data_IF_769285159231
#
_entry.id   IF_769285159231
#
_cell.length_a   1.000
_cell.length_b   1.000
_cell.length_c   1.000
_cell.angle_alpha   90.00
_cell.angle_beta   90.00
_cell.angle_gamma   90.00
#
_symmetry.space_group_name_H-M   'P 1'
#
loop_
_entity.id
_entity.type
_entity.pdbx_description
1 polymer ?
#
# COMPACT_ATOMS: atom_id res chain seq x y z
N UNK A 1 5.45 60.40 -25.53
CA UNK A 1 7.28 60.38 -25.17
C UNK A 1 8.01 62.02 -25.92
N UNK A 2 6.89 62.43 -27.46
CA UNK A 2 7.26 63.49 -28.01
C UNK A 2 6.43 65.07 -27.12
N UNK A 3 5.63 64.71 -26.86
CA UNK A 3 4.52 65.71 -25.87
C UNK A 3 5.50 66.82 -25.06
N UNK A 4 6.24 66.02 -24.25
CA UNK A 4 6.80 66.41 -23.28
C UNK A 4 7.93 67.20 -23.66
N UNK A 5 8.63 67.10 -24.89
CA UNK A 5 9.74 68.03 -25.72
C UNK A 5 9.30 68.93 -25.60
N UNK A 6 8.02 69.48 -25.93
CA UNK A 6 7.35 70.55 -26.50
C UNK A 6 7.16 71.66 -25.14
N UNK A 7 7.31 71.46 -24.05
CA UNK A 7 6.98 71.87 -22.94
C UNK A 7 7.71 73.02 -22.42
N UNK A 8 7.48 74.47 -22.86
CA UNK A 8 8.32 75.57 -22.98
C UNK A 8 9.17 75.74 -21.45
N UNK A 9 8.69 75.26 -20.36
CA UNK A 9 9.70 75.08 -19.08
C UNK A 9 10.48 74.17 -19.35
N UNK A 10 10.49 73.09 -19.87
CA UNK A 10 11.66 72.29 -20.54
C UNK A 10 12.78 72.53 -21.66
N UNK A 11 11.89 73.57 -22.31
CA UNK A 11 13.16 73.76 -23.43
C UNK A 11 13.84 75.12 -22.62
N UNK A 12 13.29 75.64 -21.53
CA UNK A 12 13.87 76.79 -20.68
C UNK A 12 15.00 76.30 -19.91
N UNK A 13 14.84 74.98 -19.36
CA UNK A 13 15.58 74.12 -18.55
C UNK A 13 16.79 73.59 -19.17
N UNK A 14 16.62 72.88 -20.55
CA UNK A 14 17.11 72.27 -21.73
C UNK A 14 18.20 73.88 -22.07
N UNK A 15 17.56 74.92 -22.31
CA UNK A 15 18.91 76.30 -22.76
C UNK A 15 19.28 76.52 -21.41
N UNK A 16 19.25 76.27 -20.52
CA UNK A 16 20.55 76.74 -19.42
C UNK A 16 21.74 76.46 -19.35
N UNK A 17 22.81 77.30 -19.39
CA UNK A 17 24.12 77.26 -20.11
C UNK A 17 24.88 75.92 -18.73
N UNK A 18 24.08 75.58 -17.84
CA UNK A 18 24.67 74.78 -16.78
C UNK A 18 23.99 73.51 -17.40
N UNK A 19 23.38 73.52 -17.84
CA UNK A 19 22.54 72.28 -17.97
C UNK A 19 23.59 71.79 -19.29
N UNK A 20 24.09 72.79 -20.17
CA UNK A 20 24.81 72.74 -21.38
C UNK A 20 26.02 72.66 -21.06
N UNK A 21 26.39 72.79 -19.85
CA UNK A 21 28.12 72.35 -19.47
C UNK A 21 28.20 71.09 -18.84
N UNK A 22 26.77 70.95 -17.97
CA UNK A 22 26.71 69.73 -17.63
C UNK A 22 26.34 68.22 -18.61
N UNK A 23 26.33 68.91 -20.23
CA UNK A 23 25.90 68.12 -21.16
C UNK A 23 27.26 68.03 -21.57
N UNK A 24 28.06 68.40 -21.35
CA UNK A 24 29.70 68.98 -22.50
C UNK A 24 30.77 68.40 -21.57
N UNK A 25 30.41 68.27 -19.91
CA UNK A 25 31.45 67.16 -19.36
C UNK A 25 31.47 65.46 -19.59
N UNK A 26 32.42 65.30 -19.94
CA UNK A 26 32.12 63.91 -20.62
C UNK A 26 31.34 62.75 -19.35
N UNK A 27 32.73 63.27 -18.17
CA UNK A 27 31.99 62.37 -17.10
C UNK A 27 30.58 62.20 -16.38
N UNK A 28 29.77 63.69 -17.00
CA UNK A 28 28.64 63.47 -16.43
C UNK A 28 27.85 63.19 -17.04
N UNK A 29 28.23 62.69 -18.88
CA UNK A 29 27.32 61.65 -19.92
C UNK A 29 27.23 60.62 -19.24
N UNK A 30 28.99 59.70 -18.99
CA UNK A 30 28.75 58.30 -18.79
C UNK A 30 28.55 58.68 -17.83
N UNK A 31 27.96 58.97 -16.61
CA UNK A 31 27.01 58.64 -15.51
C UNK A 31 26.10 58.51 -15.72
N UNK A 32 25.47 59.58 -16.34
CA UNK A 32 23.78 59.64 -16.44
C UNK A 32 23.62 58.24 -17.72
N UNK A 33 24.15 57.87 -19.09
CA UNK A 33 24.74 56.70 -19.59
C UNK A 33 24.08 55.24 -18.90
N UNK A 34 25.52 55.35 -17.12
CA UNK A 34 25.50 54.16 -16.74
C UNK A 34 24.29 54.36 -16.65
N UNK A 35 23.44 54.99 -15.09
CA UNK A 35 22.18 55.03 -15.06
C UNK A 35 21.01 54.85 -15.81
N UNK A 36 21.34 55.06 -16.77
CA UNK A 36 19.75 54.62 -17.92
C UNK A 36 20.43 53.08 -18.26
N UNK A 37 21.61 52.90 -18.47
CA UNK A 37 21.84 50.83 -18.46
C UNK A 37 21.02 50.26 -17.26
N UNK A 38 21.60 51.02 -16.24
CA UNK A 38 21.08 50.22 -14.90
C UNK A 38 19.61 50.14 -14.36
N UNK A 39 19.05 51.68 -14.94
CA UNK A 39 17.29 51.06 -15.55
C UNK A 39 17.08 50.19 -16.46
N UNK A 40 17.44 50.17 -17.47
CA UNK A 40 17.00 49.29 -18.14
C UNK A 40 17.32 47.65 -17.83
N UNK A 41 18.58 47.80 -17.57
CA UNK A 41 18.71 46.40 -17.01
C UNK A 41 17.84 46.39 -15.65
N UNK A 42 17.62 47.14 -14.92
CA UNK A 42 16.16 46.46 -13.69
C UNK A 42 15.07 46.54 -14.23
N UNK A 43 14.34 47.57 -15.46
CA UNK A 43 13.26 46.84 -16.09
C UNK A 43 13.39 45.94 -16.57
N UNK A 44 14.24 45.43 -17.35
CA UNK A 44 14.18 44.18 -18.11
C UNK A 44 14.74 43.05 -17.11
N UNK A 45 15.10 43.02 -15.87
CA UNK A 45 15.21 42.30 -15.21
C UNK A 45 13.97 41.86 -14.49
N UNK A 46 12.90 43.02 -14.03
CA UNK A 46 11.24 42.91 -13.88
C UNK A 46 10.51 42.31 -14.67
N UNK A 47 10.94 42.45 -15.89
CA UNK A 47 10.01 42.29 -16.60
C UNK A 47 10.39 40.54 -17.30
N UNK A 48 11.75 39.79 -17.21
CA UNK A 48 12.27 38.47 -16.85
C UNK A 48 11.40 37.81 -15.91
N UNK A 49 11.63 38.24 -14.49
CA UNK A 49 11.11 37.61 -13.62
C UNK A 49 9.42 37.56 -13.47
N UNK A 50 8.90 38.42 -14.18
CA UNK A 50 7.13 38.34 -13.80
C UNK A 50 6.70 37.47 -14.93
N UNK A 51 7.46 37.18 -15.99
CA UNK A 51 7.20 36.32 -17.27
C UNK A 51 7.51 35.20 -17.00
N UNK A 52 8.67 34.69 -16.10
CA UNK A 52 9.53 33.56 -15.95
C UNK A 52 8.29 33.54 -14.56
N UNK A 53 7.90 33.75 -13.52
CA UNK A 53 6.88 33.58 -12.44
C UNK A 53 6.02 33.13 -13.68
N UNK A 54 5.24 34.07 -14.24
CA UNK A 54 3.71 33.83 -14.89
C UNK A 54 4.18 32.49 -15.71
N UNK A 55 5.18 32.02 -16.36
CA UNK A 55 5.13 30.81 -17.27
C UNK A 55 5.16 29.75 -16.14
N UNK A 56 5.69 29.53 -14.70
CA UNK A 56 5.78 28.47 -14.11
C UNK A 56 4.32 28.55 -13.33
N UNK A 57 3.74 29.57 -13.34
CA UNK A 57 2.44 29.37 -12.64
C UNK A 57 1.37 28.96 -13.77
N UNK A 58 1.86 29.26 -15.02
CA UNK A 58 0.77 28.43 -16.03
C UNK A 58 0.95 26.97 -16.39
N UNK A 59 2.41 26.30 -15.76
CA UNK A 59 2.72 24.87 -15.51
C UNK A 59 2.23 24.30 -14.16
N UNK A 60 1.62 25.18 -13.16
CA UNK A 60 0.94 24.74 -12.56
C UNK A 60 -0.87 23.67 -12.78
N UNK A 61 -1.72 24.36 -13.56
CA UNK A 61 -2.58 24.96 -14.10
C UNK A 61 -2.61 23.43 -15.27
N UNK A 62 -1.63 23.48 -15.94
CA UNK A 62 -1.21 22.32 -17.02
C UNK A 62 -1.16 21.28 -16.53
N UNK A 63 -0.43 21.10 -15.20
CA UNK A 63 -0.07 19.62 -14.48
C UNK A 63 -1.57 18.90 -13.55
N UNK A 64 -1.99 20.13 -13.02
CA UNK A 64 -2.95 19.71 -12.39
C UNK A 64 -4.01 19.05 -13.18
N UNK A 65 -4.68 19.63 -14.43
CA UNK A 65 -5.63 19.66 -15.58
C UNK A 65 -5.14 18.46 -15.77
N UNK A 66 -4.03 17.78 -16.27
CA UNK A 66 -3.86 16.65 -16.76
C UNK A 66 -3.75 15.69 -15.83
N UNK A 67 -3.54 15.98 -14.77
CA UNK A 67 -3.88 14.99 -13.51
C UNK A 67 -5.30 14.71 -12.80
N UNK A 68 -6.22 15.81 -13.34
CA UNK A 68 -7.75 15.45 -13.39
C UNK A 68 -7.94 14.73 -14.18
N UNK A 69 -7.65 14.40 -15.48
CA UNK A 69 -7.69 13.09 -16.25
C UNK A 69 -7.26 11.46 -15.55
N UNK A 70 -6.48 11.45 -14.84
CA UNK A 70 -6.20 10.69 -14.08
C UNK A 70 -7.24 9.60 -13.24
N UNK A 71 -8.46 10.51 -13.14
CA UNK A 71 -9.92 10.10 -12.42
C UNK A 71 -10.58 9.36 -13.57
N UNK A 72 -10.37 9.67 -14.80
CA UNK A 72 -11.17 9.15 -15.78
C UNK A 72 -10.37 7.58 -15.81
N UNK A 73 -9.14 7.68 -15.88
CA UNK A 73 -7.72 6.52 -15.80
C UNK A 73 -8.67 5.45 -14.99
N UNK A 74 -8.54 5.80 -13.78
CA UNK A 74 -9.13 5.00 -12.61
C UNK A 74 -10.49 4.54 -12.61
N UNK A 75 -11.37 5.62 -13.08
CA UNK A 75 -12.92 5.08 -13.39
C UNK A 75 -13.11 3.59 -14.75
N UNK A 76 -11.96 3.80 -15.61
CA UNK A 76 -12.26 2.91 -16.69
C UNK A 76 -11.54 1.67 -15.93
N UNK A 77 -10.44 1.46 -15.17
CA UNK A 77 -9.49 0.86 -14.75
C UNK A 77 -9.86 -0.01 -13.99
N UNK A 78 -9.75 -1.78 -13.97
CA UNK A 78 -10.31 -2.78 -13.45
C UNK A 78 -9.91 -3.03 -12.01
N UNK A 79 -9.26 -2.27 -11.49
CA UNK A 79 -8.49 -2.29 -10.10
C UNK A 79 -7.59 -3.96 -10.45
N UNK A 80 -7.10 -4.76 -10.81
CA UNK A 80 -6.38 -5.61 -11.21
C UNK A 80 -4.67 -4.75 -11.70
N UNK A 81 -3.96 -5.22 -10.35
CA UNK A 81 -2.75 -4.51 -10.64
C UNK A 81 -2.02 -5.09 -11.94
N UNK A 82 -2.20 -6.41 -12.50
CA UNK A 82 -1.83 -7.24 -13.29
C UNK A 82 -2.42 -6.70 -14.74
N UNK A 83 -3.34 -6.30 -14.77
CA UNK A 83 -3.75 -5.42 -15.65
C UNK A 83 -3.23 -4.37 -17.00
N UNK A 84 -2.89 -3.75 -17.48
CA UNK A 84 -2.40 -2.90 -18.29
C UNK A 84 -3.01 -1.42 -17.54
N UNK A 85 -4.14 -1.42 -18.02
CA UNK A 85 -4.69 0.21 -18.06
C UNK A 85 -4.65 0.14 -16.43
N UNK A 86 -5.11 -0.70 -15.52
CA UNK A 86 -4.63 -0.50 -13.61
C UNK A 86 -3.02 0.19 -13.82
N UNK A 87 -2.33 -0.67 -14.10
CA UNK A 87 -0.82 -0.59 -14.17
C UNK A 87 -0.60 0.79 -14.84
N UNK A 88 -1.25 1.42 -15.60
CA UNK A 88 -0.82 2.42 -16.45
C UNK A 88 -1.14 3.70 -15.27
N UNK A 89 -2.65 3.49 -15.13
CA UNK A 89 -2.70 4.35 -14.26
C UNK A 89 -2.18 4.72 -12.83
N UNK A 90 -1.62 3.40 -11.98
CA UNK A 90 -0.88 3.26 -10.74
C UNK A 90 0.50 3.99 -11.75
N UNK A 91 0.87 3.81 -12.50
CA UNK A 91 2.34 4.59 -12.53
C UNK A 91 2.58 6.12 -12.80
N UNK A 92 1.55 6.29 -13.70
CA UNK A 92 0.73 7.88 -13.68
C UNK A 92 0.50 8.35 -12.31
N UNK A 93 0.23 8.02 -11.36
CA UNK A 93 0.43 8.60 -10.33
C UNK A 93 1.90 9.57 -9.82
N UNK A 94 2.49 8.25 -9.97
CA UNK A 94 4.08 8.40 -8.87
C UNK A 94 4.92 9.64 -10.19
N UNK A 95 4.73 9.56 -11.58
CA UNK A 95 4.79 10.45 -12.49
C UNK A 95 4.43 11.89 -12.32
N UNK A 96 3.24 12.01 -12.33
CA UNK A 96 2.25 13.33 -11.77
C UNK A 96 2.93 13.22 -10.24
N UNK A 97 2.80 12.65 -9.58
CA UNK A 97 3.71 13.20 -8.24
C UNK A 97 4.73 13.64 -8.37
N UNK A 98 6.07 13.85 -9.26
CA UNK A 98 7.46 13.48 -9.65
C UNK A 98 7.22 15.34 -10.10
N UNK A 99 6.54 15.07 -11.12
CA UNK A 99 6.52 16.54 -12.04
C UNK A 99 5.91 17.70 -10.93
N UNK A 100 4.71 17.17 -9.92
CA UNK A 100 4.32 18.85 -9.59
C UNK A 100 5.66 18.87 -8.05
N UNK A 101 6.20 18.33 -7.77
CA UNK A 101 8.01 18.01 -6.85
C UNK A 101 8.29 18.99 -7.79
N UNK A 102 8.31 18.55 -9.09
CA UNK A 102 9.84 18.74 -9.16
C UNK A 102 9.07 20.81 -9.76
N UNK A 103 7.91 21.00 -10.17
CA UNK A 103 7.72 22.33 -10.28
C UNK A 103 7.64 23.07 -9.26
N UNK A 104 7.52 22.61 -7.89
CA UNK A 104 7.40 23.28 -6.71
C UNK A 104 8.61 23.79 -5.95
N UNK A 105 9.44 22.69 -6.39
CA UNK A 105 11.03 23.14 -5.94
C UNK A 105 11.39 24.18 -7.11
N UNK A 106 10.92 24.32 -8.27
CA UNK A 106 11.37 25.14 -9.19
C UNK A 106 10.62 26.65 -8.93
N UNK A 107 9.02 26.89 -8.32
CA UNK A 107 8.44 27.78 -7.65
C UNK A 107 9.43 28.08 -6.47
N UNK A 108 9.42 27.22 -5.41
CA UNK A 108 9.99 27.81 -4.36
C UNK A 108 11.70 28.39 -4.54
N UNK A 109 12.33 27.82 -5.74
CA UNK A 109 13.74 28.54 -5.86
C UNK A 109 13.71 29.76 -6.57
N UNK A 110 12.56 29.98 -7.27
CA UNK A 110 11.82 31.12 -8.03
C UNK A 110 12.21 32.50 -7.13
N UNK A 111 12.66 33.63 -7.20
CA UNK A 111 12.37 34.83 -7.10
C UNK A 111 11.25 35.68 -7.77
N UNK A 112 9.81 35.78 -7.06
CA UNK A 112 8.54 36.10 -7.77
C UNK A 112 8.77 37.36 -7.67
N UNK A 113 7.49 38.08 -8.35
CA UNK A 113 7.50 39.27 -8.64
C UNK A 113 6.90 40.32 -7.17
N UNK A 114 7.15 41.80 -7.64
CA UNK A 114 6.86 42.13 -6.68
C UNK A 114 5.38 41.93 -6.14
N UNK A 115 5.21 41.64 -4.57
CA UNK A 115 3.69 41.49 -3.80
C UNK A 115 3.31 40.09 -4.54
N UNK A 116 3.84 39.04 -5.22
CA UNK A 116 3.52 37.88 -5.06
C UNK A 116 3.63 36.34 -4.38
N UNK A 117 4.92 37.24 -3.67
CA UNK A 117 5.46 36.73 -1.90
C UNK A 117 4.64 35.92 -1.18
N UNK A 118 2.96 36.36 -1.01
CA UNK A 118 2.20 35.62 -1.03
C UNK A 118 1.52 34.25 -1.59
N UNK A 119 1.28 34.66 -2.76
CA UNK A 119 0.50 33.90 -3.68
C UNK A 119 1.71 32.31 -3.57
N UNK A 120 2.79 33.11 -4.25
CA UNK A 120 4.15 32.06 -4.18
C UNK A 120 3.72 30.61 -3.21
N UNK A 121 4.04 31.38 -2.16
CA UNK A 121 3.80 30.26 -0.53
C UNK A 121 2.50 29.61 -0.38
N UNK A 122 1.42 29.89 -0.94
CA UNK A 122 -0.13 29.36 -1.03
C UNK A 122 0.38 28.23 -2.03
N UNK A 123 0.55 28.92 -3.76
CA UNK A 123 0.69 27.92 -4.29
C UNK A 123 1.44 26.79 -4.15
N UNK A 124 2.53 27.03 -3.62
CA UNK A 124 3.54 25.66 -3.45
C UNK A 124 2.92 25.08 -1.81
N UNK A 125 2.31 25.60 -1.05
CA UNK A 125 1.37 25.00 -0.12
C UNK A 125 0.82 23.95 -0.76
N UNK A 126 -0.28 24.23 -1.34
CA UNK A 126 -0.92 23.50 -2.36
C UNK A 126 -0.40 22.21 -3.16
N UNK A 127 0.65 22.75 -4.03
CA UNK A 127 1.73 21.64 -4.72
C UNK A 127 2.09 20.70 -3.71
N UNK A 128 2.75 20.77 -2.47
CA UNK A 128 3.14 20.04 -1.11
C UNK A 128 2.19 19.11 -0.82
N UNK A 129 0.69 19.32 -0.50
CA UNK A 129 -0.53 18.63 -0.52
C UNK A 129 -0.45 17.80 -1.91
N UNK A 130 -0.41 17.95 -2.62
CA UNK A 130 -0.76 17.23 -3.80
C UNK A 130 -0.01 16.32 -4.15
N UNK A 131 0.92 17.22 -4.19
CA UNK A 131 2.47 15.70 -4.51
C UNK A 131 1.59 14.48 -3.48
N UNK A 132 2.15 15.02 -1.97
CA UNK A 132 1.98 13.85 -0.96
C UNK A 132 0.40 13.35 -1.26
N UNK A 133 -0.26 13.67 -1.51
CA UNK A 133 -2.08 13.06 -2.09
C UNK A 133 -1.24 12.23 -2.80
N UNK A 134 -0.84 12.19 -4.11
CA UNK A 134 -0.76 11.30 -5.80
C UNK A 134 0.27 10.46 -4.75
N UNK A 135 1.07 10.47 -3.81
CA UNK A 135 2.43 9.87 -3.37
C UNK A 135 1.80 8.52 -2.62
N UNK A 136 0.74 8.99 -1.72
CA UNK A 136 0.22 7.88 -0.88
C UNK A 136 -0.73 7.33 -1.73
N UNK A 137 -1.63 7.89 -2.36
CA UNK A 137 -2.27 7.03 -3.16
C UNK A 137 -1.56 5.90 -3.95
N UNK A 138 -0.45 6.39 -5.09
CA UNK A 138 0.12 5.37 -5.35
C UNK A 138 0.75 4.42 -4.63
N UNK A 139 1.06 4.88 -3.12
CA UNK A 139 2.00 3.79 -2.21
C UNK A 139 0.66 2.08 -2.03
N UNK A 140 -0.59 3.24 -1.70
CA UNK A 140 -1.93 1.89 -1.70
C UNK A 140 -2.00 1.20 -2.67
N UNK A 141 -1.82 1.33 -3.90
CA UNK A 141 -2.27 1.34 -5.08
C UNK A 141 -1.17 0.01 -6.13
N UNK A 142 0.55 0.57 -5.10
CA UNK A 142 1.55 -0.39 -5.59
C UNK A 142 1.73 -1.52 -4.78
N UNK A 143 0.95 -1.53 -3.46
CA UNK A 143 1.23 -2.56 -2.60
C UNK A 143 0.90 -3.99 -3.29
N UNK A 144 2.08 -4.61 -2.92
CA UNK A 144 2.26 -6.22 -3.85
C UNK A 144 1.88 -7.15 -3.53
N UNK A 145 0.50 -7.78 -4.06
CA UNK A 145 0.00 -9.05 -3.75
C UNK A 145 -1.27 -8.74 -2.82
N UNK A 146 -2.00 -9.50 -2.45
CA UNK A 146 -3.33 -9.72 -1.74
C UNK A 146 -3.10 -8.84 -0.36
N UNK A 147 -4.52 -7.80 -0.37
CA UNK A 147 -4.37 -6.93 0.89
C UNK A 147 -5.92 -7.12 1.49
N UNK A 148 -4.91 -8.36 2.57
CA UNK A 148 -5.45 -9.26 3.35
C UNK A 148 -4.40 -9.18 4.88
N UNK A 149 -5.11 -8.83 5.44
CA UNK A 149 -4.51 -8.36 6.88
C UNK A 149 -4.12 -9.96 7.44
N UNK A 150 -4.59 -10.67 7.54
CA UNK A 150 -4.28 -12.03 7.88
C UNK A 150 -3.22 -12.62 7.23
N UNK A 151 -3.43 -12.36 5.96
CA UNK A 151 -2.18 -13.02 4.63
C UNK A 151 -1.09 -12.31 4.64
N UNK A 152 -1.37 -10.56 4.01
CA UNK A 152 -0.31 -9.96 4.15
C UNK A 152 -0.35 -8.41 5.44
N UNK A 153 0.38 -8.98 6.52
CA UNK A 153 -0.31 -7.79 7.44
C UNK A 153 0.63 -6.82 7.07
N UNK A 154 2.32 -6.34 6.42
CA UNK A 154 3.12 -5.86 6.16
C UNK A 154 2.32 -4.71 4.82
N UNK A 155 1.95 -5.40 3.85
CA UNK A 155 1.59 -4.70 3.01
C UNK A 155 -0.01 -4.10 3.41
N UNK A 156 -1.07 -4.73 4.61
CA UNK A 156 -2.32 -4.05 4.81
C UNK A 156 -2.03 -3.15 5.74
N UNK A 157 -0.85 -2.98 6.34
CA UNK A 157 -0.18 -1.77 7.17
C UNK A 157 0.19 -0.09 6.52
N UNK A 158 1.23 -1.02 5.53
CA UNK A 158 1.68 0.25 5.04
C UNK A 158 0.39 0.83 3.58
N UNK A 159 -0.78 -0.19 3.60
CA UNK A 159 -2.11 1.07 2.75
C UNK A 159 -2.67 1.32 3.65
N UNK A 160 -3.09 0.67 4.94
CA UNK A 160 -3.72 1.77 6.02
C UNK A 160 -3.47 2.57 6.37
N UNK A 161 -1.94 3.03 6.40
CA UNK A 161 -0.87 3.80 6.97
C UNK A 161 -1.25 4.96 5.74
N UNK A 162 -0.89 4.77 4.95
CA UNK A 162 -1.00 5.76 3.28
C UNK A 162 -2.46 6.22 3.11
N UNK A 163 -3.54 5.10 3.16
CA UNK A 163 -4.77 5.57 3.34
C UNK A 163 -5.34 6.90 4.18
N UNK A 164 -4.70 6.71 5.53
CA UNK A 164 -4.66 7.44 6.87
C UNK A 164 -3.64 9.33 6.18
N UNK A 165 -2.86 9.27 5.89
CA UNK A 165 -1.92 10.28 5.45
C UNK A 165 -2.55 11.41 4.00
N UNK A 166 -3.22 10.30 3.18
CA UNK A 166 -3.74 10.72 2.09
C UNK A 166 -4.84 11.59 2.48
N UNK A 167 -6.11 10.82 3.56
CA UNK A 167 -7.36 11.74 4.31
C UNK A 167 -6.89 12.89 4.87
N UNK A 168 -6.03 12.96 6.03
CA UNK A 168 -5.44 13.37 6.29
C UNK A 168 -5.23 15.36 5.70
N UNK A 169 -4.21 14.28 5.18
CA UNK A 169 -3.60 15.35 3.76
C UNK A 169 -4.84 16.56 2.81
N UNK A 170 -5.47 15.40 2.25
CA UNK A 170 -6.93 16.08 1.47
C UNK A 170 -7.82 16.86 2.28
N UNK A 171 -8.08 16.43 3.66
CA UNK A 171 -8.64 17.27 4.45
C UNK A 171 -7.90 18.82 4.97
N UNK A 172 -6.82 18.76 4.71
CA UNK A 172 -5.68 19.76 5.38
C UNK A 172 -6.03 20.86 3.73
N UNK A 173 -5.54 20.20 2.53
CA UNK A 173 -6.00 20.77 1.22
C UNK A 173 -7.28 21.27 1.13
N UNK A 174 -8.27 21.01 1.37
CA UNK A 174 -9.60 21.33 1.81
C UNK A 174 -10.33 22.37 2.42
N UNK A 175 -9.26 22.38 3.79
CA UNK A 175 -9.38 23.95 4.38
C UNK A 175 -8.69 25.25 4.02
N UNK A 176 -7.81 25.13 3.11
CA UNK A 176 -6.51 25.99 2.12
C UNK A 176 -7.43 26.84 1.41
N UNK A 177 -7.37 28.33 2.21
CA UNK A 177 -8.04 29.45 1.29
C UNK A 177 -7.56 29.18 -0.12
N UNK A 178 -8.78 29.74 -1.32
CA UNK A 178 -8.64 29.54 -3.10
C UNK A 178 -7.87 30.73 -3.25
N UNK A 179 -7.09 30.23 -4.36
CA UNK A 179 -5.92 30.97 -5.16
C UNK A 179 -6.15 30.76 -6.36
N UNK A 180 -5.70 32.01 -6.97
CA UNK A 180 -6.22 32.00 -8.47
C UNK A 180 -5.27 32.78 -9.00
N UNK A 181 -4.77 31.79 -9.92
CA UNK A 181 -3.55 31.84 -10.76
C UNK A 181 -4.55 32.08 -12.43
N UNK A 182 -4.33 33.60 -13.16
CA UNK A 182 -4.88 33.84 -14.15
C UNK A 182 -6.13 34.30 -14.00
N UNK A 183 -6.79 33.88 -12.93
CA UNK A 183 -8.39 34.02 -12.64
C UNK A 183 -9.39 32.43 -12.68
N UNK A 184 -8.06 31.40 -12.50
CA UNK A 184 -8.54 29.92 -12.28
C UNK A 184 -8.71 29.78 -11.67
N UNK A 185 -9.43 29.24 -10.44
CA UNK A 185 -9.00 28.59 -8.83
C UNK A 185 -7.97 27.30 -9.09
N UNK A 186 -6.76 26.95 -8.23
CA UNK A 186 -6.06 25.82 -8.39
C UNK A 186 -6.79 24.91 -8.03
N UNK A 187 -7.73 25.14 -6.65
CA UNK A 187 -8.38 23.83 -6.15
C UNK A 187 -9.84 23.57 -6.67
N UNK A 188 -10.27 24.12 -8.00
CA UNK A 188 -11.33 23.89 -9.06
C UNK A 188 -10.62 23.55 -10.56
N UNK A 189 -9.31 23.53 -10.17
CA UNK A 189 -8.57 23.02 -11.54
C UNK A 189 -9.07 21.52 -11.55
N UNK A 190 -7.85 21.13 -10.89
CA UNK A 190 -7.95 19.66 -9.72
C UNK A 190 -9.17 19.20 -9.00
N UNK A 191 -10.99 18.33 -9.62
CA UNK A 191 -11.55 18.10 -8.77
C UNK A 191 -10.89 17.25 -8.39
N UNK A 192 -10.50 17.35 -6.78
CA UNK A 192 -10.19 16.08 -5.76
C UNK A 192 -11.12 15.45 -5.31
N UNK A 193 -12.19 15.69 -5.10
CA UNK A 193 -13.11 14.54 -4.51
C UNK A 193 -13.69 13.81 -5.82
N UNK A 194 -13.78 14.63 -6.95
CA UNK A 194 -13.47 13.21 -8.12
C UNK A 194 -13.02 12.17 -8.26
N UNK A 195 -11.56 13.07 -8.00
CA UNK A 195 -10.24 11.85 -8.36
C UNK A 195 -10.46 11.09 -6.57
N UNK A 196 -10.60 11.30 -5.68
CA UNK A 196 -10.78 10.75 -4.72
C UNK A 196 -11.79 9.17 -5.09
N UNK A 197 -13.08 9.89 -5.16
CA UNK A 197 -13.85 8.98 -5.24
C UNK A 197 -13.25 7.82 -6.30
N UNK A 198 -12.99 8.27 -7.75
CA UNK A 198 -12.32 7.04 -8.89
C UNK A 198 -11.10 6.29 -8.10
N UNK A 199 -10.26 6.71 -6.98
CA UNK A 199 -9.35 6.05 -6.83
C UNK A 199 -9.47 5.41 -6.06
N UNK A 200 -10.55 5.63 -4.88
CA UNK A 200 -10.94 4.60 -4.04
C UNK A 200 -11.66 3.35 -4.45
N UNK A 201 -12.63 3.41 -5.50
CA UNK A 201 -13.61 3.22 -6.57
C UNK A 201 -12.76 1.66 -7.11
N UNK A 202 -11.25 2.68 -7.36
CA UNK A 202 -10.54 1.36 -8.38
C UNK A 202 -10.16 0.21 -6.87
N UNK A 203 -9.80 1.01 -6.09
CA UNK A 203 -8.93 0.24 -4.89
C UNK A 203 -10.00 -0.47 -4.21
N UNK A 204 -11.20 -0.29 -4.12
CA UNK A 204 -12.43 -1.16 -3.73
C UNK A 204 -12.21 -2.77 -4.54
N UNK A 205 -12.64 -2.14 -6.00
CA UNK A 205 -12.32 -3.24 -7.33
C UNK A 205 -11.26 -4.27 -6.66
N UNK A 206 -10.20 -3.52 -6.45
CA UNK A 206 -8.86 -4.55 -6.50
C UNK A 206 -9.01 -5.11 -4.64
N UNK A 207 -9.70 -4.54 -3.37
CA UNK A 207 -10.04 -6.19 -2.44
C UNK A 207 -10.97 -6.62 -2.82
N UNK A 208 -12.13 -6.01 -3.10
CA UNK A 208 -12.96 -7.49 -3.76
C UNK A 208 -12.62 -8.46 -4.77
N UNK A 209 -12.04 -8.23 -5.45
CA UNK A 209 -11.31 -9.30 -6.58
C UNK A 209 -9.90 -9.85 -5.89
N UNK A 210 -9.31 -9.20 -4.90
CA UNK A 210 -8.22 -10.37 -3.83
C UNK A 210 -9.05 -11.18 -3.04
N UNK A 211 -10.79 -10.10 -2.17
CA UNK A 211 -10.87 -11.02 -1.11
C UNK A 211 -11.38 -12.60 -1.74
N UNK A 212 -12.10 -12.31 -3.05
CA UNK A 212 -12.53 -13.03 -4.17
C UNK A 212 -11.93 -14.34 -4.33
N UNK A 213 -10.48 -14.14 -4.96
CA UNK A 213 -9.39 -14.85 -5.27
C UNK A 213 -9.07 -15.71 -4.10
N UNK A 214 -9.29 -15.13 -2.63
CA UNK A 214 -8.69 -16.00 -1.35
C UNK A 214 -10.20 -16.83 -1.01
N UNK A 215 -11.16 -15.97 -1.13
CA UNK A 215 -12.05 -16.77 -0.78
C UNK A 215 -12.00 -18.20 -1.76
N UNK A 216 -12.18 -18.34 -2.66
CA UNK A 216 -11.64 -19.19 -3.97
C UNK A 216 -10.85 -20.31 -3.64
N UNK A 217 -9.48 -20.15 -3.50
CA UNK A 217 -8.47 -20.27 -2.99
C UNK A 217 -8.81 -21.35 -1.43
N UNK A 218 -9.64 -20.65 -0.40
CA UNK A 218 -9.95 -21.35 0.40
C UNK A 218 -10.82 -22.73 0.43
N UNK A 219 -11.60 -22.69 -0.56
CA UNK A 219 -12.61 -23.71 -0.82
C UNK A 219 -12.15 -25.04 -1.50
N UNK A 220 -11.15 -24.17 -2.31
CA UNK A 220 -10.12 -25.58 -3.04
C UNK A 220 -9.60 -26.18 -1.66
N UNK A 221 -9.00 -25.60 -0.88
CA UNK A 221 -8.49 -26.05 0.46
C UNK A 221 -8.94 -27.31 1.20
N UNK A 222 -10.12 -26.51 1.69
CA UNK A 222 -11.36 -27.14 2.62
C UNK A 222 -11.54 -28.40 1.51
N UNK A 223 -11.88 -28.42 0.19
CA UNK A 223 -12.43 -29.70 -0.43
C UNK A 223 -11.14 -30.56 -0.46
N UNK A 224 -10.25 -30.18 -0.42
CA UNK A 224 -8.88 -31.27 -0.27
C UNK A 224 -8.30 -31.50 0.92
N UNK A 225 -8.80 -30.94 1.90
CA UNK A 225 -8.16 -31.42 3.16
C UNK A 225 -9.50 -32.33 4.13
N UNK A 226 -10.52 -32.54 2.88
CA UNK A 226 -11.95 -33.13 3.30
C UNK A 226 -11.68 -34.33 2.41
N UNK A 227 -11.33 -34.45 1.20
CA UNK A 227 -10.72 -35.68 0.47
C UNK A 227 -9.73 -36.23 0.74
N UNK A 228 -8.64 -35.58 1.86
CA UNK A 228 -7.29 -36.71 2.21
C UNK A 228 -8.41 -37.17 3.59
N UNK A 229 -9.03 -36.63 4.35
CA UNK A 229 -9.33 -36.85 5.61
C UNK A 229 -10.63 -38.29 5.37
N UNK A 230 -11.57 -38.03 3.59
CA UNK A 230 -12.31 -39.14 3.17
C UNK A 230 -11.16 -40.57 3.06
N UNK A 231 -9.84 -40.13 2.33
CA UNK A 231 -8.83 -41.49 1.82
C UNK A 231 -8.47 -42.20 3.14
N UNK A 232 -8.33 -41.23 4.35
CA UNK A 232 -7.54 -41.99 5.50
C UNK A 232 -8.87 -43.09 5.89
N UNK A 233 -10.10 -42.20 5.94
CA UNK A 233 -11.26 -43.27 6.47
C UNK A 233 -11.38 -44.51 5.73
N UNK A 234 -11.13 -44.19 4.23
CA UNK A 234 -11.15 -45.19 3.52
C UNK A 234 -10.22 -46.60 3.38
N UNK A 235 -9.13 -46.69 4.20
CA UNK A 235 -7.75 -47.37 4.50
C UNK A 235 -8.80 -48.46 5.61
N UNK A 236 -9.48 -47.99 6.31
CA UNK A 236 -9.79 -49.28 7.30
C UNK A 236 -8.40 -49.13 8.79
N UNK A 237 -7.73 -48.44 8.32
CA UNK A 237 -6.36 -48.27 9.41
C UNK A 237 -6.50 -47.30 10.49
N UNK A 238 -5.66 -46.94 11.07
CA UNK A 238 -5.78 -45.84 12.26
C UNK A 238 -5.22 -44.95 11.63
N UNK A 239 -5.54 -43.78 11.67
CA UNK A 239 -5.31 -42.57 11.09
C UNK A 239 -5.06 -41.46 11.65
N UNK A 240 -5.13 -39.86 11.42
CA UNK A 240 -5.30 -39.02 12.10
C UNK A 240 -5.88 -38.00 11.07
N UNK A 241 -7.41 -37.57 11.84
CA UNK A 241 -8.53 -36.68 10.53
C UNK A 241 -7.99 -35.40 11.63
N UNK A 242 -7.02 -34.19 10.10
CA UNK A 242 -6.89 -33.32 10.52
C UNK A 242 -8.03 -31.80 10.34
N UNK A 243 -8.39 -31.23 11.40
CA UNK A 243 -9.35 -30.54 11.09
C UNK A 243 -8.73 -29.08 11.41
N UNK A 244 -7.90 -28.52 11.15
CA UNK A 244 -6.78 -27.14 11.44
C UNK A 244 -5.37 -27.06 11.61
N UNK A 245 -4.91 -26.27 11.30
CA UNK A 245 -3.43 -26.51 11.85
C UNK A 245 -3.50 -24.64 12.44
N UNK A 246 -2.90 -24.20 13.66
CA UNK A 246 -2.96 -22.96 13.96
C UNK A 246 -1.17 -22.67 14.89
N UNK A 247 -1.00 -21.41 14.53
CA UNK A 247 0.06 -21.31 15.41
C UNK A 247 -0.15 -20.94 16.46
N UNK A 248 0.35 -21.32 17.69
CA UNK A 248 0.00 -20.74 19.35
C UNK A 248 1.34 -20.79 19.74
N UNK A 249 1.94 -18.79 19.78
CA UNK A 249 3.06 -18.74 20.45
C UNK A 249 4.58 -19.42 19.52
N UNK A 250 5.44 -19.80 20.20
CA UNK A 250 6.21 -20.69 19.31
C UNK A 250 5.68 -22.05 19.23
N UNK A 251 4.34 -22.60 19.07
CA UNK A 251 4.35 -23.47 18.58
C UNK A 251 3.03 -23.86 17.17
N UNK A 252 3.47 -25.15 16.58
CA UNK A 252 2.15 -24.99 15.58
C UNK A 252 1.83 -26.36 16.36
N UNK A 253 0.19 -26.00 16.64
CA UNK A 253 -0.97 -27.14 16.93
C UNK A 253 -1.66 -27.24 15.77
N UNK A 254 -1.48 -29.00 15.79
CA UNK A 254 -2.16 -29.22 14.56
C UNK A 254 -3.56 -30.12 14.99
N UNK A 255 -4.76 -29.54 15.21
CA UNK A 255 -5.83 -29.85 15.66
C UNK A 255 -6.33 -31.31 14.66
N UNK A 256 -6.94 -31.82 15.34
CA UNK A 256 -7.67 -33.22 14.74
C UNK A 256 -8.26 -34.54 15.39
N UNK A 257 -8.46 -35.58 15.16
CA UNK A 257 -9.03 -36.80 15.69
C UNK A 257 -8.27 -37.75 15.53
N UNK A 258 -7.52 -38.94 16.27
CA UNK A 258 -7.31 -40.55 15.37
C UNK A 258 -8.47 -40.93 15.56
N UNK A 259 -8.19 -41.49 14.02
CA UNK A 259 -9.94 -42.51 13.75
C UNK A 259 -8.89 -43.87 13.19
N UNK A 260 -10.10 -44.85 13.72
CA UNK A 260 -9.78 -46.72 13.83
C UNK A 260 -10.77 -47.30 12.73
N UNK A 261 -11.39 -46.56 11.50
CA UNK A 261 -12.72 -47.10 10.98
C UNK A 261 -13.46 -47.43 12.34
N UNK A 262 -13.89 -47.08 12.80
CA UNK A 262 -14.99 -47.17 14.14
C UNK A 262 -15.45 -45.90 14.65
N UNK A 263 -16.71 -45.52 15.56
CA UNK A 263 -16.68 -44.89 16.39
C UNK A 263 -16.33 -45.14 17.77
N UNK A 264 -15.62 -45.86 17.53
CA UNK A 264 -14.26 -46.48 19.56
C UNK A 264 -13.08 -45.35 18.70
N UNK A 265 -13.09 -45.12 20.38
CA UNK A 265 -11.79 -44.00 20.58
C UNK A 265 -10.78 -44.51 20.31
N UNK A 266 -9.41 -43.98 19.92
CA UNK A 266 -8.04 -44.79 20.14
C UNK A 266 -7.52 -44.41 21.20
N UNK A 267 -6.48 -45.26 21.87
CA UNK A 267 -5.63 -45.10 22.85
C UNK A 267 -4.60 -46.05 22.98
N UNK A 268 -3.67 -45.26 23.48
CA UNK A 268 -1.84 -46.01 23.97
C UNK A 268 -0.88 -45.86 22.58
N UNK A 269 -1.58 -44.73 21.89
CA UNK A 269 -0.76 -44.00 20.81
C UNK A 269 0.60 -43.36 22.31
N UNK A 270 2.10 -43.82 21.55
CA UNK A 270 2.94 -43.13 21.88
C UNK A 270 3.66 -42.47 21.17
N UNK A 271 3.92 -42.20 19.72
CA UNK A 271 4.68 -41.60 18.81
C UNK A 271 3.77 -41.86 17.32
N UNK A 272 3.74 -40.46 16.91
CA UNK A 272 3.46 -40.12 15.65
C UNK A 272 4.42 -39.54 14.42
N UNK A 273 4.10 -39.63 13.58
CA UNK A 273 5.60 -39.01 12.65
C UNK A 273 4.41 -37.90 11.65
N UNK A 274 4.94 -36.80 11.78
CA UNK A 274 4.26 -35.93 10.68
C UNK A 274 5.16 -35.51 10.09
N UNK A 275 4.34 -35.42 8.68
CA UNK A 275 4.66 -34.24 7.67
C UNK A 275 4.13 -33.17 7.42
N UNK A 276 4.17 -31.78 7.37
CA UNK A 276 3.71 -30.29 7.52
C UNK A 276 4.05 -29.55 6.60
N UNK A 277 3.87 -29.29 6.10
CA UNK A 277 3.98 -27.75 4.78
C UNK A 277 2.94 -27.14 5.34
N UNK A 278 3.19 -25.53 5.49
CA UNK A 278 2.45 -24.38 5.23
C UNK A 278 2.99 -23.20 4.44
N UNK A 279 1.16 -23.18 3.73
CA UNK A 279 1.36 -22.31 2.71
C UNK A 279 0.49 -20.86 2.95
N UNK A 280 1.03 -20.08 2.04
CA UNK A 280 0.68 -18.91 2.01
C UNK A 280 -0.31 -18.47 0.43
N UNK A 281 -1.52 -18.57 0.31
CA UNK A 281 -1.42 -18.28 -0.99
C UNK A 281 -1.46 -19.25 -2.09
N UNK A 282 -0.82 -20.41 -1.67
CA UNK A 282 -0.44 -21.55 -2.63
C UNK A 282 1.96 -21.66 -2.39
N UNK A 283 2.14 -19.51 -1.61
CA UNK A 283 3.29 -20.19 -1.58
C UNK A 283 4.09 -21.08 -0.63
N UNK A 284 4.59 -22.11 -0.49
CA UNK A 284 5.22 -22.66 0.98
C UNK A 284 6.03 -21.81 1.93
N UNK A 285 5.50 -21.79 2.95
CA UNK A 285 6.19 -20.75 3.73
C UNK A 285 7.47 -21.48 4.47
N UNK A 286 6.57 -22.71 4.91
CA UNK A 286 7.32 -23.73 6.07
C UNK A 286 7.07 -25.05 5.60
N UNK A 287 8.23 -26.12 5.61
CA UNK A 287 8.08 -27.29 5.49
C UNK A 287 9.01 -28.08 6.49
N UNK A 288 8.15 -29.26 7.32
CA UNK A 288 9.10 -30.17 7.99
C UNK A 288 8.54 -31.63 7.65
N UNK A 289 9.63 -32.46 7.95
CA UNK A 289 9.10 -33.94 7.48
C UNK A 289 10.05 -34.75 8.17
N UNK A 290 8.97 -35.82 8.41
CA UNK A 290 9.45 -36.82 9.62
C UNK A 290 9.79 -36.56 10.95
N UNK A 291 8.53 -35.07 11.35
CA UNK A 291 9.23 -34.89 12.66
C UNK A 291 8.40 -36.09 13.60
N UNK A 292 8.77 -36.03 14.36
CA UNK A 292 8.35 -37.42 15.65
C UNK A 292 7.74 -36.38 16.50
N UNK A 293 6.86 -36.63 16.51
CA UNK A 293 5.90 -36.89 18.32
C UNK A 293 6.03 -37.69 18.89
N UNK A 294 6.93 -37.09 20.11
CA UNK A 294 6.58 -38.77 20.89
C UNK A 294 6.20 -37.75 22.11
N UNK A 295 4.93 -38.22 23.35
CA UNK A 295 4.98 -37.30 24.44
C UNK A 295 4.24 -38.10 25.56
N UNK A 296 4.34 -38.43 26.69
CA UNK A 296 3.04 -38.17 27.72
C UNK A 296 2.15 -38.39 27.52
N UNK A 297 1.42 -36.62 26.13
CA UNK A 297 0.49 -36.28 26.29
C UNK A 297 -0.14 -37.19 25.55
N UNK A 298 0.58 -37.60 24.25
CA UNK A 298 -0.25 -38.87 23.22
C UNK A 298 -0.68 -40.12 24.21
N UNK A 299 0.39 -40.48 24.87
CA UNK A 299 0.09 -41.46 25.90
C UNK A 299 -1.47 -41.26 26.89
N UNK A 300 -1.70 -40.03 27.24
CA UNK A 300 -2.39 -40.01 28.24
C UNK A 300 -4.11 -39.73 27.35
N UNK A 301 -3.68 -39.40 25.85
CA UNK A 301 -5.33 -39.36 25.10
C UNK A 301 -5.84 -40.45 25.24
N UNK A 302 -7.32 -40.02 26.09
CA UNK A 302 -8.39 -41.31 25.89
C UNK A 302 -9.69 -40.51 25.37
N UNK A 303 -9.69 -41.06 24.15
CA UNK A 303 -11.01 -40.72 23.34
C UNK A 303 -12.05 -41.59 23.98
N UNK A 304 -13.55 -41.50 24.57
CA UNK A 304 -14.48 -41.87 24.57
C UNK A 304 -15.07 -41.54 23.83
N UNK A 305 -16.40 -42.62 23.22
CA UNK A 305 -17.35 -42.33 22.33
C UNK A 305 -18.17 -41.79 22.45
N UNK A 306 -19.14 -40.65 21.68
CA UNK A 306 -20.19 -39.44 21.86
C UNK A 306 -20.57 -39.01 22.98
N UNK A 307 -21.07 -40.34 24.07
CA UNK A 307 -21.97 -39.86 24.92
C UNK A 307 -21.69 -39.56 26.52
N UNK A 308 -20.53 -39.50 26.81
CA UNK A 308 -20.21 -39.00 28.26
C UNK A 308 -18.96 -37.76 28.40
N UNK A 309 -20.38 -36.77 28.28
CA UNK A 309 -19.30 -35.25 28.98
C UNK A 309 -17.81 -35.85 29.91
N UNK A 310 -16.93 -35.75 29.13
CA UNK A 310 -15.83 -35.52 29.58
C UNK A 310 -14.69 -34.89 29.09
N UNK A 311 -14.56 -33.90 29.75
CA UNK A 311 -13.73 -32.70 29.22
C UNK A 311 -11.80 -32.81 29.26
N UNK A 312 -11.74 -33.93 27.97
CA UNK A 312 -10.00 -34.13 27.74
C UNK A 312 -10.04 -33.74 26.55
N UNK A 313 -9.22 -32.43 26.17
CA UNK A 313 -9.27 -32.02 24.67
C UNK A 313 -8.76 -33.06 23.67
N UNK A 314 -9.37 -32.66 22.71
CA UNK A 314 -9.12 -33.14 21.08
C UNK A 314 -7.51 -33.03 21.22
N UNK A 315 -7.22 -34.53 20.39
CA UNK A 315 -5.46 -35.32 20.73
C UNK A 315 -5.29 -34.07 19.47
N UNK A 316 -5.00 -33.04 19.93
CA UNK A 316 -4.50 -31.74 18.97
C UNK A 316 -2.45 -32.11 19.08
N UNK A 317 -1.96 -32.33 17.89
CA UNK A 317 -0.78 -32.55 17.82
C UNK A 317 0.80 -31.32 18.00
N UNK A 318 1.42 -31.19 19.04
CA UNK A 318 2.05 -30.57 19.01
C UNK A 318 3.41 -30.11 18.77
N UNK A 319 3.84 -29.04 17.27
CA UNK A 319 5.37 -29.25 16.73
C UNK A 319 6.22 -27.88 17.07
N UNK A 320 7.10 -27.91 17.98
CA UNK A 320 7.53 -26.85 18.19
C UNK A 320 7.99 -26.28 17.46
N UNK A 321 8.29 -24.77 17.07
CA UNK A 321 9.02 -24.17 16.37
C UNK A 321 9.88 -23.49 17.39
N UNK A 322 11.10 -24.16 17.74
CA UNK A 322 12.32 -24.02 18.78
C UNK A 322 13.12 -22.69 18.18
N UNK A 323 13.01 -22.83 16.89
CA UNK A 323 14.23 -21.59 15.79
C UNK A 323 13.47 -20.42 15.32
N UNK A 324 12.06 -20.54 15.77
CA UNK A 324 11.41 -19.55 14.96
C UNK A 324 11.70 -19.28 13.65
N UNK A 325 10.77 -20.23 13.27
CA UNK A 325 11.45 -20.54 11.48
C UNK A 325 10.13 -19.90 10.87
N UNK A 326 8.81 -20.64 11.60
CA UNK A 326 7.90 -19.54 11.22
C UNK A 326 7.70 -18.03 11.36
N UNK A 327 8.65 -17.51 10.44
CA UNK A 327 8.22 -15.75 10.31
C UNK A 327 7.02 -15.35 9.58
N UNK A 328 6.67 -16.20 8.46
CA UNK A 328 5.66 -15.21 7.47
C UNK A 328 4.07 -16.36 7.97
N UNK A 329 2.56 -15.46 8.10
CA UNK A 329 1.56 -16.15 7.92
C UNK A 329 1.52 -16.98 7.16
N UNK A 330 0.76 -17.89 7.48
CA UNK A 330 -0.13 -19.31 6.80
C UNK A 330 -1.83 -19.49 6.87
N UNK A 331 -2.00 -19.76 5.63
CA UNK A 331 -3.51 -19.71 5.52
C UNK A 331 -4.00 -20.94 5.19
N UNK A 332 -3.19 -21.64 5.01
CA UNK A 332 -3.56 -23.08 4.27
C UNK A 332 -2.22 -24.30 4.52
N UNK A 333 -2.83 -25.39 4.86
CA UNK A 333 -1.75 -26.39 5.48
C UNK A 333 -1.71 -28.09 4.53
N UNK A 334 -0.74 -28.65 4.55
CA UNK A 334 -0.74 -29.91 4.00
C UNK A 334 0.18 -30.73 5.04
N UNK A 335 -0.71 -31.87 5.66
CA UNK A 335 -0.50 -32.62 7.17
C UNK A 335 -0.68 -33.42 6.30
N UNK A 336 0.64 -34.53 6.42
CA UNK A 336 0.06 -36.08 6.57
C UNK A 336 0.90 -36.86 7.54
N UNK A 337 0.03 -37.26 8.76
CA UNK A 337 0.51 -38.27 9.82
C UNK A 337 1.08 -39.66 9.37
N UNK A 338 1.77 -40.26 9.73
CA UNK A 338 2.25 -41.51 9.31
C UNK A 338 2.78 -42.20 10.78
N UNK A 339 3.62 -43.80 10.07
CA UNK A 339 4.01 -44.23 11.86
C UNK A 339 3.69 -44.14 13.09
N UNK A 340 2.38 -44.46 12.92
CA UNK A 340 1.82 -44.42 14.49
C UNK A 340 1.96 -45.64 15.29
N UNK A 341 2.82 -45.29 16.60
CA UNK A 341 3.32 -46.52 17.07
C UNK A 341 2.52 -46.74 18.27
N UNK A 342 2.02 -47.78 18.94
CA UNK A 342 1.50 -48.51 19.98
C UNK A 342 2.11 -48.43 21.23
N UNK A 343 1.88 -48.17 22.31
CA UNK A 343 2.68 -48.91 23.47
C UNK A 343 1.80 -50.32 23.53
N UNK A 344 2.69 -51.17 24.48
CA UNK A 344 2.87 -52.47 24.90
C UNK A 344 1.26 -52.18 25.78
N UNK A 345 0.14 -52.39 25.54
CA UNK A 345 -0.50 -52.48 26.95
C UNK A 345 -1.94 -52.59 26.07
N UNK A 346 -1.77 -53.49 24.98
CA UNK A 346 -2.86 -54.29 24.95
C UNK A 346 -3.15 -55.63 25.48
N UNK A 347 -3.40 -55.70 26.46
CA UNK A 347 -4.61 -56.21 27.76
C UNK A 347 -5.87 -55.63 27.74
N UNK A 348 -6.12 -56.41 27.01
CA UNK A 348 -7.72 -56.81 27.60
C UNK A 348 -8.87 -55.88 27.93
N UNK A 349 -9.42 -55.45 26.80
CA UNK A 349 -11.36 -55.98 26.56
C UNK A 349 -11.38 -56.18 25.47
N UNK A 350 -11.16 -57.14 24.49
CA UNK A 350 -12.18 -58.25 24.25
C UNK A 350 -13.32 -58.71 24.76
N UNK A 351 -14.30 -57.65 24.25
CA UNK A 351 -15.55 -58.01 24.54
C UNK A 351 -16.68 -57.75 23.28
N UNK A 352 -16.92 -59.54 22.56
CA UNK A 352 -18.17 -59.67 21.48
C UNK A 352 -17.31 -59.08 20.41
N UNK A 353 -17.17 -59.89 19.11
CA UNK A 353 -17.23 -60.16 17.58
C UNK A 353 -16.20 -59.90 16.89
N UNK A 354 -15.39 -60.82 16.51
CA UNK A 354 -15.16 -60.52 15.17
C UNK A 354 -13.17 -60.71 15.00
N UNK A 355 -12.60 -61.65 14.86
CA UNK A 355 -11.25 -61.48 14.62
C UNK A 355 -11.42 -61.95 12.81
N UNK A 356 -10.01 -60.64 12.53
CA UNK A 356 -9.51 -61.28 10.77
C UNK A 356 -8.92 -62.02 11.47
N UNK A 357 -9.08 -63.48 10.57
CA UNK A 357 -8.09 -63.88 10.13
C UNK A 357 -6.55 -63.63 9.41
N UNK A 358 -5.69 -63.82 10.03
CA UNK A 358 -4.06 -63.53 9.72
C UNK A 358 -3.38 -65.25 10.36
#
# INVERSE_FOLDING_TARGET
MQEAWQNPKVQEVVQDKRVQAFWQNKTARYIVLAVVAVLFLYVGRGFYITSHYESKCKDVITILSDANKLSDKFNAASGDPKDGDTKDAIDELEDTAKEIASLNESLKSLTPPEGKQGERTQITSYLDKYEIMFREAHKVMSVKGLIIEKVNPDEYKIAVNSVTEYIKTYQDAYKMPPIFIKGENVKSVLDMEKFTNAWKDCFTRREEKDKAFYKERKKEYEARLKEANESIKSKNEVGFLVSDVVKRDDDIVIKGNFYNGTDKGVRGIEEVTVDLTLKCLDDTVYTINDYKISSDTLKKIHIYPKDKTSYFSDPDLFIKDEAKNIQKPFDNFEVTVKDIKYGLDLSLTTNAGGMPNF
#
